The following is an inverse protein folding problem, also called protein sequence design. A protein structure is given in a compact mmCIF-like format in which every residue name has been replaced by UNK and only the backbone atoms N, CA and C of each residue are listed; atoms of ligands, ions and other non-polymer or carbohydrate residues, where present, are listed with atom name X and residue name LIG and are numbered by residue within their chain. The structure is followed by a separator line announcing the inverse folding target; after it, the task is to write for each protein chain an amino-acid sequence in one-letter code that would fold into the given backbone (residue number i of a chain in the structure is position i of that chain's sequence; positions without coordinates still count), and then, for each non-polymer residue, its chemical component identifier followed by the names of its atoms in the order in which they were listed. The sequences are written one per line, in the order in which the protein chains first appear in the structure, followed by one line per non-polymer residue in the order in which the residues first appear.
data_IF_194937702436
#
_entry.id   IF_194937702436
#
_cell.length_a   1.000
_cell.length_b   1.000
_cell.length_c   1.000
_cell.angle_alpha   90.00
_cell.angle_beta   90.00
_cell.angle_gamma   90.00
#
_symmetry.space_group_name_H-M   'P 1'
#
loop_
_entity.id
_entity.type
_entity.pdbx_description
1 polymer ?
#
# COMPACT_ATOMS: atom_id res chain seq x y z
N UNK A 1 13.31 -29.70 28.46
CA UNK A 1 12.43 -28.82 27.72
C UNK A 1 12.49 -27.60 28.83
N UNK A 2 12.76 -26.51 27.78
CA UNK A 2 12.80 -24.78 27.81
C UNK A 2 11.26 -24.68 28.84
N UNK A 3 11.27 -24.01 30.04
CA UNK A 3 9.93 -23.56 30.26
C UNK A 3 9.52 -22.00 29.90
N UNK A 4 9.20 -21.06 29.16
CA UNK A 4 8.59 -20.38 29.07
C UNK A 4 7.00 -20.85 29.19
N UNK A 5 6.10 -19.45 29.47
CA UNK A 5 5.31 -19.42 29.61
C UNK A 5 4.09 -17.78 29.39
N UNK A 6 3.02 -17.61 29.28
CA UNK A 6 2.81 -16.49 28.92
C UNK A 6 1.33 -16.04 30.21
N UNK A 7 2.47 -15.60 31.12
CA UNK A 7 1.66 -14.85 32.32
C UNK A 7 0.80 -13.83 32.74
N UNK A 8 -0.56 -14.16 32.95
CA UNK A 8 -1.08 -12.51 33.18
C UNK A 8 -1.39 -11.25 34.10
N UNK A 9 -0.48 -10.26 33.96
CA UNK A 9 -1.77 -9.74 32.71
C UNK A 9 -1.07 -9.01 31.91
N UNK A 10 -0.02 -9.54 31.96
CA UNK A 10 1.32 -8.75 30.38
C UNK A 10 0.94 -9.35 29.37
N UNK A 11 0.20 -10.87 29.14
CA UNK A 11 -0.23 -11.05 27.62
C UNK A 11 -1.46 -11.08 27.99
N UNK A 12 -2.09 -10.39 28.25
CA UNK A 12 -3.95 -10.70 28.79
C UNK A 12 -4.43 -10.44 26.91
N UNK A 13 -3.61 -9.33 26.54
CA UNK A 13 -4.10 -8.91 25.30
C UNK A 13 -3.70 -9.56 24.09
N UNK A 14 -2.61 -9.89 24.30
CA UNK A 14 -1.70 -10.51 23.37
C UNK A 14 -2.53 -11.59 22.63
N UNK A 15 -2.52 -11.79 21.21
CA UNK A 15 -3.41 -12.83 20.66
C UNK A 15 -2.63 -14.53 21.07
N UNK A 16 -3.19 -15.70 20.46
CA UNK A 16 -3.17 -16.55 20.92
C UNK A 16 -2.11 -17.02 19.27
N UNK A 17 -2.30 -16.66 18.55
CA UNK A 17 -1.77 -16.97 17.28
C UNK A 17 -0.57 -16.27 17.46
N UNK A 18 -0.03 -14.72 18.11
CA UNK A 18 1.18 -14.33 18.31
C UNK A 18 2.17 -15.83 19.42
N UNK A 19 1.16 -15.72 20.70
CA UNK A 19 1.98 -16.57 21.42
C UNK A 19 2.47 -17.96 20.91
N UNK A 20 1.71 -18.42 19.78
CA UNK A 20 1.61 -19.55 19.19
C UNK A 20 2.81 -19.57 18.25
N UNK A 21 2.96 -18.61 17.75
CA UNK A 21 3.89 -18.10 16.68
C UNK A 21 5.55 -18.16 17.80
N UNK A 22 5.42 -17.48 19.02
CA UNK A 22 6.81 -17.34 19.71
C UNK A 22 6.92 -18.79 20.27
N UNK A 23 5.99 -19.68 19.84
CA UNK A 23 6.74 -21.15 20.51
C UNK A 23 7.27 -21.84 20.02
N UNK A 24 6.49 -21.51 18.28
CA UNK A 24 7.25 -22.21 17.28
C UNK A 24 9.08 -22.19 16.94
N UNK A 25 9.29 -20.82 17.22
CA UNK A 25 10.55 -19.81 17.27
C UNK A 25 11.05 -20.63 18.61
N UNK A 26 11.05 -20.56 19.99
CA UNK A 26 11.24 -21.28 20.75
C UNK A 26 11.44 -22.81 20.90
N UNK A 27 11.45 -23.16 20.09
CA UNK A 27 11.44 -24.74 19.73
C UNK A 27 13.03 -25.44 20.08
N UNK A 28 13.25 -26.47 21.40
CA UNK A 28 14.49 -26.56 21.81
C UNK A 28 15.11 -27.62 20.38
N UNK A 29 14.59 -28.44 19.68
CA UNK A 29 15.15 -28.86 18.74
C UNK A 29 15.02 -27.72 17.14
N UNK A 30 15.97 -27.88 17.05
CA UNK A 30 16.47 -26.64 15.63
C UNK A 30 15.86 -26.97 14.41
N UNK A 31 15.61 -28.64 14.20
CA UNK A 31 15.22 -29.26 12.95
C UNK A 31 13.12 -28.78 12.81
N UNK A 32 13.03 -28.82 14.00
CA UNK A 32 11.52 -28.59 14.48
C UNK A 32 11.20 -26.98 14.57
N UNK A 33 12.09 -26.08 14.67
CA UNK A 33 12.56 -24.92 14.84
C UNK A 33 11.48 -24.08 13.50
N UNK A 34 10.47 -23.07 13.74
CA UNK A 34 9.63 -22.38 12.92
C UNK A 34 11.44 -21.65 11.95
N UNK A 35 11.57 -21.83 10.59
CA UNK A 35 12.54 -21.40 9.82
C UNK A 35 11.96 -20.18 9.41
N UNK A 36 12.69 -19.10 9.25
CA UNK A 36 12.97 -17.73 8.58
C UNK A 36 11.81 -17.37 7.59
N UNK A 37 11.75 -18.18 6.78
CA UNK A 37 11.20 -18.22 5.19
C UNK A 37 9.49 -19.23 5.95
N UNK A 38 9.16 -19.38 6.62
CA UNK A 38 8.23 -20.15 6.72
C UNK A 38 8.12 -18.83 8.03
N UNK A 39 8.52 -18.28 8.72
CA UNK A 39 8.05 -17.26 10.03
C UNK A 39 7.75 -15.89 9.01
N UNK A 40 8.51 -15.49 7.63
CA UNK A 40 7.95 -14.63 7.06
C UNK A 40 6.39 -14.74 6.24
N UNK A 41 6.30 -15.77 5.84
CA UNK A 41 4.56 -16.28 5.32
C UNK A 41 3.39 -16.94 5.99
N UNK A 42 3.83 -16.59 7.55
CA UNK A 42 3.05 -17.07 8.81
C UNK A 42 1.84 -16.00 8.44
N UNK A 43 0.63 -16.80 8.48
CA UNK A 43 -0.60 -15.96 8.54
C UNK A 43 -0.52 -14.43 9.37
N UNK A 44 -0.35 -14.37 10.62
CA UNK A 44 -0.43 -13.52 11.76
C UNK A 44 0.70 -12.32 11.14
N UNK A 45 1.66 -12.65 10.46
CA UNK A 45 3.00 -11.73 9.88
C UNK A 45 2.16 -10.92 8.56
N UNK A 46 1.69 -12.09 7.54
CA UNK A 46 0.71 -11.50 6.49
C UNK A 46 -0.02 -10.60 7.00
N UNK A 47 -0.96 -11.05 7.31
CA UNK A 47 -2.37 -10.25 7.68
C UNK A 47 -2.53 -8.97 8.20
N UNK A 48 -1.56 -9.29 9.28
CA UNK A 48 -1.23 -7.32 9.92
C UNK A 48 -0.44 -6.58 8.69
N UNK A 49 0.14 -6.65 7.67
CA UNK A 49 0.89 -6.13 6.50
C UNK A 49 -0.49 -5.78 5.18
N UNK A 50 -1.55 -7.01 5.54
CA UNK A 50 -2.50 -6.74 4.51
C UNK A 50 -4.04 -5.56 5.88
N UNK A 51 -3.81 -5.91 6.26
CA UNK A 51 -4.48 -4.90 6.86
C UNK A 51 -4.34 -3.78 6.93
N UNK A 52 -2.95 -3.42 7.46
CA UNK A 52 -2.50 -2.34 6.92
C UNK A 52 -2.55 -1.28 5.89
N UNK A 53 -2.16 -1.83 4.79
CA UNK A 53 -2.47 -1.41 3.70
C UNK A 53 -4.36 -1.40 2.99
N UNK A 54 -4.89 -2.58 3.50
CA UNK A 54 -6.05 -2.17 3.26
C UNK A 54 -6.82 -1.11 3.96
N UNK A 55 -6.64 -0.35 5.03
CA UNK A 55 -6.79 0.46 5.80
C UNK A 55 -6.52 2.09 4.87
N UNK A 56 -5.79 1.49 4.63
CA UNK A 56 -4.87 2.84 3.37
C UNK A 56 -5.67 2.50 2.05
N UNK A 57 -6.42 1.61 1.50
CA UNK A 57 -7.15 1.51 0.23
C UNK A 57 -7.97 2.79 0.18
N UNK A 58 -7.25 4.29 -0.44
CA UNK A 58 -8.33 4.89 -0.68
C UNK A 58 -9.49 3.95 -2.25
N UNK A 59 -10.44 3.72 -2.12
CA UNK A 59 -11.10 3.27 -3.11
C UNK A 59 -11.10 3.51 -4.48
N UNK A 60 -10.13 2.74 -5.12
CA UNK A 60 -9.26 3.34 -6.48
C UNK A 60 -11.07 3.25 -7.22
N UNK A 61 -12.14 2.31 -7.44
CA UNK A 61 -13.09 2.15 -7.83
C UNK A 61 -14.24 3.71 -7.93
N UNK A 62 -14.20 4.45 -7.54
CA UNK A 62 -14.82 5.32 -6.83
C UNK A 62 -14.26 6.85 -7.35
N UNK A 63 -12.83 6.68 -7.36
CA UNK A 63 -11.83 7.93 -8.23
C UNK A 63 -11.64 7.48 -9.35
N UNK A 64 -12.28 8.15 -10.24
CA UNK A 64 -11.98 8.49 -11.92
C UNK A 64 -11.36 9.20 -11.96
N UNK A 65 -10.37 9.58 -12.27
CA UNK A 65 -9.10 10.09 -12.36
C UNK A 65 -9.62 10.68 -13.66
N UNK A 66 -10.04 12.39 -13.38
CA UNK A 66 -9.85 13.19 -14.94
C UNK A 66 -9.14 12.95 -16.13
N UNK A 67 -9.66 12.61 -17.22
CA UNK A 67 -8.45 12.98 -18.26
C UNK A 67 -7.92 14.51 -18.41
N UNK A 68 -6.69 14.68 -18.72
CA UNK A 68 -6.33 16.00 -19.33
C UNK A 68 -7.37 16.62 -19.66
N UNK A 69 -8.11 16.22 -20.97
CA UNK A 69 -9.18 16.77 -21.46
C UNK A 69 -10.42 17.50 -20.37
N UNK A 70 -10.74 16.58 -19.54
CA UNK A 70 -12.11 17.20 -18.72
C UNK A 70 -11.31 17.55 -17.56
N UNK A 71 -9.89 17.76 -17.44
CA UNK A 71 -9.65 18.21 -15.95
C UNK A 71 -9.93 19.71 -15.62
N UNK A 72 -10.22 20.21 -14.79
CA UNK A 72 -10.60 21.45 -14.17
C UNK A 72 -9.30 22.50 -13.55
N UNK A 73 -8.44 22.45 -14.06
CA UNK A 73 -6.78 22.94 -13.89
C UNK A 73 -6.38 24.08 -14.22
N UNK A 74 -6.43 25.31 -13.26
CA UNK A 74 -6.36 26.43 -13.25
C UNK A 74 -5.01 26.90 -13.80
N UNK A 75 -4.03 26.17 -14.70
CA UNK A 75 -2.85 26.09 -15.33
C UNK A 75 -2.90 26.09 -16.52
N UNK A 76 -3.75 24.77 -16.95
CA UNK A 76 -3.99 24.31 -18.41
C UNK A 76 -5.18 24.91 -18.97
N UNK A 77 -6.10 25.48 -17.90
CA UNK A 77 -7.41 26.65 -18.54
C UNK A 77 -6.81 28.09 -18.62
N UNK A 78 -5.60 28.51 -18.23
CA UNK A 78 -5.09 29.29 -18.84
C UNK A 78 -4.17 29.13 -20.08
N UNK A 79 -3.25 28.36 -19.99
CA UNK A 79 -2.46 28.13 -21.04
C UNK A 79 -3.13 27.44 -22.70
N UNK A 80 -4.71 27.00 -22.19
CA UNK A 80 -5.63 26.70 -23.31
C UNK A 80 -6.24 28.07 -24.07
N UNK A 81 -6.44 29.10 -23.04
CA UNK A 81 -7.16 30.46 -23.16
C UNK A 81 -5.53 31.38 -23.98
N UNK A 82 -4.99 31.14 -23.63
CA UNK A 82 -3.26 31.73 -24.68
C UNK A 82 -3.11 31.55 -25.89
N UNK A 83 -3.55 29.67 -25.71
CA UNK A 83 -3.62 28.81 -27.08
C UNK A 83 -4.71 29.28 -28.23
N UNK A 84 -6.12 29.22 -27.58
CA UNK A 84 -6.77 30.21 -28.57
C UNK A 84 -7.31 31.55 -28.64
N UNK A 85 -5.97 32.14 -28.46
CA UNK A 85 -5.62 33.39 -28.66
C UNK A 85 -4.84 34.01 -30.15
N UNK A 86 -3.95 32.94 -30.33
CA UNK A 86 -2.84 32.99 -31.02
C UNK A 86 -3.48 32.23 -32.57
N UNK A 87 -4.77 31.88 -33.11
CA UNK A 87 -5.11 31.50 -34.62
C UNK A 87 -5.66 33.03 -35.05
N UNK A 88 -5.39 34.16 -34.89
CA UNK A 88 -5.52 34.90 -35.89
C UNK A 88 -4.55 36.05 -36.22
N UNK A 89 -3.42 35.36 -36.45
CA UNK A 89 -2.14 36.41 -36.86
C UNK A 89 -0.97 34.60 -37.40
N UNK A 90 -1.22 34.78 -38.76
CA UNK A 90 -0.18 34.50 -39.98
C UNK A 90 -0.93 34.40 -41.03
N UNK A 91 -1.42 34.86 -41.56
CA UNK A 91 -1.76 34.94 -43.44
C UNK A 91 -0.42 35.25 -43.83
N UNK A 92 0.16 34.21 -45.09
CA UNK A 92 0.96 34.02 -45.99
C UNK A 92 2.62 33.43 -45.58
N UNK A 93 2.97 32.46 -46.32
CA UNK A 93 3.17 32.20 -47.68
C UNK A 93 3.16 30.88 -48.57
N UNK A 94 2.54 31.18 -49.71
CA UNK A 94 2.90 30.28 -50.72
C UNK A 94 4.50 29.88 -50.99
N UNK A 95 5.11 28.51 -51.11
CA UNK A 95 6.24 28.28 -52.04
C UNK A 95 6.96 26.72 -51.76
N UNK A 96 6.47 26.24 -52.87
CA UNK A 96 6.85 26.37 -54.10
C UNK A 96 6.52 25.04 -54.60
#
# INVERSE_FOLDING_TARGET
LGQYGFPNPEWSEVSEDAKQLIRLLLKTDPTERLTITQFMNHPWINEEMTSALATMRVDYDQVKIKDLKTSNNRLLNKRRKKQAGSSSASQGCNNQ
#
